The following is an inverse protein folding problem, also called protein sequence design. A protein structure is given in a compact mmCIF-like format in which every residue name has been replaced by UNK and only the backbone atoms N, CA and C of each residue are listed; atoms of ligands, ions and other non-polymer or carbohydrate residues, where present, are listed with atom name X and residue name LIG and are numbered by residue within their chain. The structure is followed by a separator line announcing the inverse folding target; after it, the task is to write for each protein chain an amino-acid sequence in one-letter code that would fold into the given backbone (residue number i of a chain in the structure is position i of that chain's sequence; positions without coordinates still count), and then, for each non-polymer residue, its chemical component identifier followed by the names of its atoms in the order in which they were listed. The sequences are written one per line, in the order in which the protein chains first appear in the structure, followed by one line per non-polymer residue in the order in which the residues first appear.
data_IF_474994227561
#
_entry.id   IF_474994227561
#
_cell.length_a   1.000
_cell.length_b   1.000
_cell.length_c   1.000
_cell.angle_alpha   90.00
_cell.angle_beta   90.00
_cell.angle_gamma   90.00
#
_symmetry.space_group_name_H-M   'P 1'
#
loop_
_entity.id
_entity.type
_entity.pdbx_description
1 polymer ?
#
# COMPACT_ATOMS: atom_id res chain seq x y z
N UNK A 1 7.09 -0.63 19.16
CA UNK A 1 7.69 0.16 19.57
C UNK A 1 7.61 1.54 17.77
N UNK A 2 6.74 1.86 17.87
CA UNK A 2 6.65 3.00 16.62
C UNK A 2 7.66 3.84 16.07
N UNK A 3 8.40 3.65 15.50
CA UNK A 3 9.83 4.15 14.47
C UNK A 3 9.00 5.57 14.37
N UNK A 4 9.88 6.62 14.78
CA UNK A 4 9.57 8.07 13.96
C UNK A 4 9.18 7.58 11.71
N UNK A 5 8.31 8.56 11.51
CA UNK A 5 8.37 8.87 10.27
C UNK A 5 9.47 9.01 9.14
N UNK A 6 9.61 8.34 8.94
CA UNK A 6 11.02 9.12 7.76
C UNK A 6 10.88 10.28 7.29
N UNK A 7 11.83 10.91 7.30
CA UNK A 7 11.77 12.59 6.84
C UNK A 7 12.12 11.78 5.43
N UNK A 8 11.91 13.38 4.39
CA UNK A 8 11.95 13.13 2.58
C UNK A 8 13.32 12.93 2.58
N UNK A 9 14.40 13.60 3.25
CA UNK A 9 15.45 13.51 3.34
C UNK A 9 16.36 11.69 3.24
N UNK A 10 16.00 11.54 4.05
CA UNK A 10 16.39 9.73 4.50
C UNK A 10 15.62 9.01 3.35
N UNK A 11 14.55 9.48 2.98
CA UNK A 11 13.83 8.55 2.08
C UNK A 11 14.75 8.80 1.11
N UNK A 12 14.72 10.14 0.40
CA UNK A 12 15.66 10.38 -0.96
C UNK A 12 16.85 9.57 -1.16
N UNK A 13 17.54 9.35 0.29
CA UNK A 13 18.79 8.72 0.44
C UNK A 13 19.08 7.33 -0.08
N UNK A 14 18.10 6.67 0.84
CA UNK A 14 17.63 5.09 0.79
C UNK A 14 17.50 4.87 -0.38
N UNK A 15 17.11 5.72 -1.84
CA UNK A 15 16.53 4.97 -2.85
C UNK A 15 16.94 5.89 -4.02
N UNK A 16 18.51 6.24 -3.34
CA UNK A 16 19.48 6.78 -4.88
C UNK A 16 20.00 5.20 -5.98
N UNK A 17 18.63 5.28 -6.85
CA UNK A 17 18.89 4.46 -8.01
C UNK A 17 17.12 3.71 -8.28
N UNK A 18 17.73 3.24 -9.80
CA UNK A 18 16.17 2.23 -9.91
C UNK A 18 15.98 0.99 -9.41
N UNK A 19 17.20 0.36 -9.01
CA UNK A 19 17.16 -1.03 -8.35
C UNK A 19 16.37 -1.73 -6.92
N UNK A 20 15.98 -2.69 -7.02
CA UNK A 20 15.75 -3.24 -5.79
C UNK A 20 14.40 -3.95 -5.83
N UNK A 21 14.33 -4.91 -5.15
CA UNK A 21 13.37 -6.34 -5.32
C UNK A 21 11.87 -5.68 -5.04
N UNK A 22 10.70 -6.22 -5.95
CA UNK A 22 9.64 -5.95 -6.12
C UNK A 22 8.63 -6.83 -5.39
N UNK A 23 7.85 -5.77 -4.31
CA UNK A 23 6.95 -6.74 -3.37
C UNK A 23 5.24 -5.98 -3.65
N UNK A 24 4.46 -7.16 -3.59
CA UNK A 24 3.16 -6.79 -3.64
C UNK A 24 2.54 -6.75 -2.45
N UNK A 25 1.47 -5.66 -2.12
CA UNK A 25 0.87 -5.78 -0.78
C UNK A 25 -0.27 -5.74 -1.25
N UNK A 26 -1.59 -6.12 -0.11
CA UNK A 26 -3.09 -5.96 -0.09
C UNK A 26 -3.31 -4.85 0.85
N UNK A 27 -3.88 -3.90 0.29
CA UNK A 27 -4.73 -2.94 1.09
C UNK A 27 -5.97 -3.08 1.04
N UNK A 28 -6.69 -3.39 2.44
CA UNK A 28 -7.72 -3.47 3.06
C UNK A 28 -8.58 -2.30 3.55
N UNK A 29 -9.95 -2.18 3.66
CA UNK A 29 -10.29 -1.33 4.47
C UNK A 29 -10.50 -1.46 6.18
N UNK A 30 -10.73 -0.39 6.80
CA UNK A 30 -10.10 -0.53 8.15
C UNK A 30 -11.10 -1.28 8.75
N UNK A 31 -11.97 -1.37 8.46
CA UNK A 31 -13.39 -2.51 9.57
C UNK A 31 -13.41 -4.15 8.35
N UNK A 32 -12.53 -4.37 7.74
CA UNK A 32 -11.71 -5.74 7.56
C UNK A 32 -11.95 -6.82 8.41
N UNK A 33 -13.02 -7.69 8.58
CA UNK A 33 -12.94 -8.57 9.70
C UNK A 33 -13.08 -9.94 9.27
N UNK A 34 -12.65 -10.01 7.85
CA UNK A 34 -12.83 -12.01 7.19
C UNK A 34 -11.77 -12.47 8.69
N UNK A 35 -12.17 -13.41 9.59
CA UNK A 35 -11.95 -14.66 10.42
C UNK A 35 -10.66 -15.23 9.76
N UNK A 36 -10.22 -15.16 8.51
CA UNK A 36 -8.84 -15.78 7.49
C UNK A 36 -8.10 -15.28 8.01
N UNK A 37 -8.10 -14.01 7.92
CA UNK A 37 -7.33 -12.81 7.96
C UNK A 37 -6.75 -11.87 8.60
N UNK A 38 -7.81 -11.68 9.73
CA UNK A 38 -7.82 -11.41 10.87
C UNK A 38 -7.52 -12.30 12.24
N UNK A 39 -6.65 -11.65 13.22
CA UNK A 39 -6.49 -12.21 15.14
C UNK A 39 -7.29 -11.84 15.35
N UNK A 40 -8.16 -12.63 16.43
CA UNK A 40 -9.08 -12.13 17.57
C UNK A 40 -9.16 -11.11 18.41
N UNK A 41 -7.87 -10.45 18.13
CA UNK A 41 -7.85 -9.01 18.67
C UNK A 41 -7.84 -8.20 17.55
N UNK A 42 -8.45 -8.58 16.22
CA UNK A 42 -9.41 -7.43 15.00
C UNK A 42 -7.41 -6.94 14.13
N UNK A 43 -6.39 -7.17 14.40
CA UNK A 43 -5.51 -6.89 13.82
C UNK A 43 -5.35 -8.22 13.03
N UNK A 44 -4.31 -7.67 11.59
CA UNK A 44 -4.16 -7.99 10.54
C UNK A 44 -3.28 -9.41 10.77
N UNK A 45 -3.91 -10.52 10.68
CA UNK A 45 -2.65 -11.87 10.49
C UNK A 45 -1.70 -11.58 9.69
N UNK A 46 -0.20 -11.39 10.08
CA UNK A 46 0.96 -11.45 9.24
C UNK A 46 0.70 -13.26 8.16
N UNK A 47 0.65 -12.55 6.90
CA UNK A 47 0.70 -13.25 5.65
C UNK A 47 1.46 -12.97 4.63
N UNK A 48 2.15 -14.56 4.27
CA UNK A 48 3.21 -15.01 2.77
C UNK A 48 2.30 -15.72 1.58
N UNK A 49 2.60 -14.97 1.02
CA UNK A 49 3.67 -14.02 0.42
C UNK A 49 3.04 -12.70 0.04
N UNK A 50 1.83 -12.62 0.11
CA UNK A 50 1.27 -11.25 0.23
C UNK A 50 0.47 -10.79 1.23
N UNK A 51 1.84 -9.33 2.22
CA UNK A 51 1.51 -8.92 3.24
C UNK A 51 0.60 -8.31 2.87
N UNK A 52 -0.65 -7.51 4.26
CA UNK A 52 -1.53 -7.07 4.04
C UNK A 52 -1.64 -5.41 4.99
N UNK A 53 -1.81 -5.02 4.62
CA UNK A 53 -2.48 -3.48 5.29
C UNK A 53 -3.48 -3.15 5.63
N UNK A 54 -4.28 -2.18 6.80
CA UNK A 54 -5.10 -1.23 6.60
C UNK A 54 -5.00 0.12 5.67
N UNK A 55 -6.23 0.28 5.14
CA UNK A 55 -5.41 1.68 4.27
C UNK A 55 -5.33 3.07 5.22
N UNK A 56 -6.46 3.12 6.16
CA UNK A 56 -6.06 4.41 7.11
C UNK A 56 -4.35 4.55 7.45
N UNK A 57 -4.20 3.57 7.63
CA UNK A 57 -2.38 2.66 8.52
C UNK A 57 -1.37 2.93 7.03
N UNK A 58 -1.52 2.53 6.13
CA UNK A 58 -0.69 2.75 4.79
C UNK A 58 -0.53 3.95 4.32
N UNK A 59 -1.71 4.48 3.97
CA UNK A 59 -1.32 6.13 3.43
C UNK A 59 -1.49 7.09 4.62
N UNK A 60 -1.75 6.72 5.76
CA UNK A 60 -1.02 8.09 6.50
C UNK A 60 -0.01 7.58 7.05
N UNK A 61 0.76 6.84 6.72
CA UNK A 61 2.30 6.10 6.73
C UNK A 61 3.32 6.56 5.66
N UNK A 62 2.34 7.02 4.64
CA UNK A 62 3.36 7.65 3.26
C UNK A 62 4.22 9.08 3.06
N UNK A 63 5.15 9.00 3.00
CA UNK A 63 6.02 10.05 2.98
C UNK A 63 6.27 10.66 1.40
N UNK A 64 6.02 11.62 1.11
CA UNK A 64 6.18 12.15 -0.34
C UNK A 64 7.77 13.23 -0.15
N UNK A 65 8.78 12.21 -1.14
CA UNK A 65 10.10 12.87 -1.14
C UNK A 65 10.24 13.94 -2.04
N UNK A 66 11.06 15.16 -1.87
CA UNK A 66 11.53 15.88 -2.97
C UNK A 66 11.01 15.38 -4.44
N UNK A 67 12.00 14.66 -4.81
CA UNK A 67 12.15 14.26 -6.26
C UNK A 67 10.02 13.58 -6.75
N UNK A 68 9.34 13.89 -5.57
CA UNK A 68 7.77 13.46 -5.92
C UNK A 68 7.71 11.68 -5.65
N UNK A 69 8.45 10.75 -5.08
CA UNK A 69 7.81 9.30 -5.05
C UNK A 69 7.28 9.84 -3.46
N UNK A 70 6.83 8.23 -3.15
CA UNK A 70 6.44 8.02 -2.32
C UNK A 70 6.67 6.56 -1.49
N UNK A 71 7.34 6.98 -0.15
CA UNK A 71 7.82 6.12 0.51
C UNK A 71 7.03 5.83 1.95
N UNK A 72 6.68 4.23 1.57
CA UNK A 72 6.11 3.88 3.11
C UNK A 72 7.21 4.07 3.96
N UNK A 73 6.77 4.74 5.08
CA UNK A 73 7.57 5.20 6.33
C UNK A 73 6.70 4.53 7.99
N UNK A 74 6.02 3.89 7.73
CA UNK A 74 5.10 3.35 8.92
C UNK A 74 5.23 2.23 10.17
N UNK A 75 7.05 2.07 9.59
CA UNK A 75 7.48 0.62 9.77
C UNK A 75 7.19 -0.58 8.92
N UNK A 76 7.30 -1.46 9.34
CA UNK A 76 7.51 -2.74 8.97
C UNK A 76 6.14 -3.29 8.62
N UNK A 77 5.95 -3.71 7.27
CA UNK A 77 4.74 -4.02 6.37
C UNK A 77 4.01 -5.22 7.03
N UNK A 78 3.16 -5.07 7.69
CA UNK A 78 2.47 -6.80 8.02
C UNK A 78 3.47 -7.09 8.95
N UNK A 79 3.81 -6.36 10.09
CA UNK A 79 5.17 -7.15 11.01
C UNK A 79 6.04 -7.80 10.44
N UNK A 80 6.65 -7.68 9.01
CA UNK A 80 7.73 -8.26 8.12
C UNK A 80 9.31 -7.39 8.31
N UNK A 81 9.95 -7.48 9.09
CA UNK A 81 11.02 -6.70 10.00
C UNK A 81 12.00 -6.26 8.48
N UNK A 82 12.00 -7.11 6.87
CA UNK A 82 12.73 -7.06 5.78
C UNK A 82 11.54 -5.43 5.22
N UNK A 83 10.32 -5.62 5.13
CA UNK A 83 9.64 -4.97 4.78
C UNK A 83 9.32 -3.64 5.13
N UNK A 84 10.31 -2.71 5.23
CA UNK A 84 10.81 -1.04 5.48
C UNK A 84 10.98 -0.14 4.51
N UNK A 85 10.80 0.95 4.88
CA UNK A 85 10.88 2.02 3.90
C UNK A 85 10.65 1.52 2.17
N UNK A 86 9.44 1.54 1.75
CA UNK A 86 8.90 0.52 0.66
C UNK A 86 8.51 2.02 -0.51
N UNK A 87 8.80 1.42 -1.57
CA UNK A 87 8.76 3.08 -2.62
C UNK A 87 7.06 2.45 -2.94
N UNK A 88 6.08 3.20 -3.18
CA UNK A 88 5.37 2.76 -3.88
C UNK A 88 5.29 2.94 -5.50
N UNK A 89 5.10 1.87 -6.21
CA UNK A 89 5.61 1.84 -7.96
C UNK A 89 4.38 2.29 -8.21
N UNK A 90 3.21 1.26 -7.66
CA UNK A 90 1.89 1.63 -8.65
C UNK A 90 0.64 0.83 -7.52
N UNK A 91 -0.24 1.62 -7.71
CA UNK A 91 -1.72 1.28 -7.13
C UNK A 91 -2.85 0.79 -7.91
N UNK A 92 -3.36 -0.85 -8.19
CA UNK A 92 -4.20 -1.06 -9.11
C UNK A 92 -5.73 -1.85 -8.08
N UNK A 93 -6.60 -1.64 -8.75
CA UNK A 93 -7.86 -2.18 -8.18
C UNK A 93 -8.52 -3.13 -8.80
N UNK A 94 -8.84 -4.27 -8.83
CA UNK A 94 -9.60 -5.39 -9.20
C UNK A 94 -11.10 -4.91 -9.19
N UNK A 95 -11.90 -4.15 -9.84
CA UNK A 95 -12.70 -3.38 -10.05
C UNK A 95 -14.12 -4.82 -10.34
N UNK A 96 -15.28 -4.74 -8.83
CA UNK A 96 -16.02 -5.95 -8.66
C UNK A 96 -16.77 -6.50 -10.26
N UNK A 97 -16.78 -7.78 -10.39
CA UNK A 97 -17.51 -8.19 -11.21
C UNK A 97 -18.73 -7.66 -11.99
N UNK A 98 -19.16 -7.31 -13.45
CA UNK A 98 -19.98 -6.75 -14.24
C UNK A 98 -21.05 -8.58 -14.19
N UNK A 99 -22.08 -8.93 -13.88
CA UNK A 99 -22.45 -10.07 -13.84
C UNK A 99 -22.47 -10.66 -15.22
N UNK A 100 -22.45 -10.07 -16.98
CA UNK A 100 -21.68 -10.02 -17.81
C UNK A 100 -20.34 -10.62 -18.01
N UNK A 101 -19.99 -10.45 -17.23
CA UNK A 101 -18.16 -10.46 -17.66
C UNK A 101 -17.57 -11.19 -16.39
N UNK A 102 -17.38 -12.42 -16.81
CA UNK A 102 -16.15 -13.30 -15.62
C UNK A 102 -15.13 -13.10 -14.94
N UNK A 103 -14.51 -11.82 -15.43
CA UNK A 103 -13.24 -11.63 -15.10
C UNK A 103 -13.91 -9.48 -15.15
N UNK A 104 -13.67 -9.21 -13.65
CA UNK A 104 -14.02 -7.50 -13.98
C UNK A 104 -12.28 -6.60 -14.21
N UNK A 105 -12.33 -5.67 -14.52
CA UNK A 105 -11.22 -5.00 -15.67
C UNK A 105 -10.45 -4.62 -13.85
N UNK A 106 -8.73 -4.66 -14.20
CA UNK A 106 -7.83 -4.03 -13.50
C UNK A 106 -7.99 -2.37 -13.92
N UNK A 107 -7.88 -1.53 -13.01
CA UNK A 107 -7.87 -0.28 -12.98
C UNK A 107 -6.66 0.04 -12.57
N UNK A 108 -5.97 1.10 -13.14
CA UNK A 108 -4.54 1.41 -12.47
C UNK A 108 -4.84 2.88 -11.83
N UNK A 109 -4.88 3.15 -10.55
CA UNK A 109 -5.19 4.56 -9.97
C UNK A 109 -4.23 5.42 -9.62
N UNK A 110 -3.12 5.03 -9.39
CA UNK A 110 -1.39 5.33 -9.74
C UNK A 110 -0.34 4.09 -10.21
N UNK A 111 0.48 5.16 -10.85
CA UNK A 111 1.68 4.93 -11.44
C UNK A 111 2.87 5.52 -11.74
N UNK A 112 3.76 5.00 -10.86
CA UNK A 112 5.30 6.00 -10.59
C UNK A 112 6.12 5.80 -11.90
N UNK A 113 5.71 5.51 -13.03
CA UNK A 113 6.42 5.17 -13.76
C UNK A 113 5.91 5.99 -15.08
N UNK A 114 4.58 6.32 -15.20
CA UNK A 114 3.94 7.01 -15.98
C UNK A 114 3.49 8.24 -15.56
N UNK A 115 3.61 8.78 -14.49
CA UNK A 115 3.29 10.02 -13.24
C UNK A 115 1.42 9.52 -13.30
N UNK A 116 0.71 8.84 -13.81
CA UNK A 116 -1.02 9.07 -13.62
C UNK A 116 -1.25 8.57 -12.74
N UNK A 117 -2.68 9.32 -12.13
CA UNK A 117 -2.85 8.95 -11.42
C UNK A 117 -2.38 9.81 -9.68
N UNK A 118 -3.39 8.97 -9.12
CA UNK A 118 -2.84 10.08 -7.29
C UNK A 118 -2.80 9.05 -6.11
N UNK A 119 -1.65 9.28 -5.66
CA UNK A 119 -1.69 8.55 -4.07
C UNK A 119 -2.48 9.52 -2.73
N UNK A 120 -3.58 8.92 -2.03
CA UNK A 120 -4.40 9.31 -1.41
C UNK A 120 -3.70 9.94 -0.08
N UNK A 121 -3.30 11.59 0.06
CA UNK A 121 -2.16 11.96 0.84
C UNK A 121 -3.24 12.57 1.93
N UNK A 122 -4.39 12.73 1.75
CA UNK A 122 -5.08 13.29 2.73
C UNK A 122 -6.36 12.51 3.49
N UNK A 123 -6.39 12.88 4.88
CA UNK A 123 -7.51 11.84 5.79
C UNK A 123 -8.49 11.59 4.62
N UNK A 124 -9.36 13.06 3.77
CA UNK A 124 -10.54 13.02 3.24
C UNK A 124 -10.09 12.23 2.15
N UNK A 125 -9.38 12.26 1.52
CA UNK A 125 -9.08 11.67 -0.20
C UNK A 125 -8.71 10.28 0.67
N UNK A 126 -8.21 9.65 1.63
CA UNK A 126 -7.81 8.59 2.10
C UNK A 126 -9.60 8.07 2.40
N UNK A 127 -10.41 8.14 2.91
CA UNK A 127 -11.49 8.27 3.33
C UNK A 127 -12.55 7.84 1.94
N UNK A 128 -12.39 8.77 1.17
CA UNK A 128 -12.62 8.79 -0.54
C UNK A 128 -12.66 7.76 -1.32
N UNK A 129 -10.91 7.32 -1.31
CA UNK A 129 -10.50 5.86 -1.91
C UNK A 129 -11.10 4.97 -1.39
N UNK A 130 -11.39 4.71 0.49
CA UNK A 130 -11.90 3.88 0.77
C UNK A 130 -12.76 3.12 1.00
N UNK A 131 -13.79 4.21 0.51
CA UNK A 131 -15.66 4.38 0.37
C UNK A 131 -15.73 3.99 -1.55
N UNK A 132 -14.35 4.22 -2.48
CA UNK A 132 -15.19 4.28 -4.05
C UNK A 132 -14.25 2.86 -3.87
N UNK A 133 -12.72 2.12 -3.67
CA UNK A 133 -12.25 0.95 -3.67
C UNK A 133 -12.37 -0.18 -2.78
N UNK A 134 -12.44 0.05 -1.44
CA UNK A 134 -12.18 -0.82 -0.86
C UNK A 134 -13.46 -1.20 -0.16
N UNK A 135 -14.97 -1.38 -1.16
CA UNK A 135 -16.36 -2.20 -0.26
C UNK A 135 -16.10 -3.56 0.14
N UNK A 136 -16.60 -4.18 1.00
CA UNK A 136 -17.00 -5.13 1.72
C UNK A 136 -16.13 -6.50 0.70
N UNK A 137 -15.34 -6.98 1.09
CA UNK A 137 -14.45 -8.16 0.23
C UNK A 137 -13.91 -7.90 -0.60
N UNK A 138 -13.40 -6.15 -0.97
CA UNK A 138 -12.85 -5.66 -1.81
C UNK A 138 -11.47 -5.42 -1.43
N UNK A 139 -10.54 -5.10 -2.19
CA UNK A 139 -9.01 -4.80 -1.64
C UNK A 139 -8.53 -3.95 -2.92
N UNK A 140 -7.44 -3.31 -2.79
CA UNK A 140 -6.36 -3.19 -3.64
C UNK A 140 -5.01 -3.49 -3.50
N UNK A 141 -4.39 -4.02 -4.60
CA UNK A 141 -2.52 -3.91 -4.94
C UNK A 141 -2.34 -2.91 -4.79
N UNK A 142 -1.24 -2.98 -4.21
CA UNK A 142 0.00 -1.98 -4.70
C UNK A 142 1.01 -2.64 -4.63
N UNK A 143 1.98 -1.91 -5.77
CA UNK A 143 3.34 -2.71 -6.35
C UNK A 143 4.77 -1.78 -5.13
N UNK A 144 5.49 -2.17 -4.46
CA UNK A 144 6.01 -2.17 -3.47
C UNK A 144 7.70 -1.93 -4.35
N UNK A 145 8.50 -0.91 -4.16
CA UNK A 145 10.09 -1.54 -4.50
C UNK A 145 11.01 -1.46 -3.04
N UNK A 146 11.36 -2.48 -2.65
CA UNK A 146 12.46 -2.51 -1.29
C UNK A 146 13.65 -1.52 -2.06
N UNK A 147 14.19 -1.18 -1.14
CA UNK A 147 15.94 -0.78 -1.06
C UNK A 147 16.98 -1.60 -1.65
N UNK A 148 17.99 -1.32 -2.07
CA UNK A 148 18.76 -2.22 -2.92
C UNK A 148 19.52 -2.94 -1.58
N UNK A 149 19.30 -2.56 -0.12
CA UNK A 149 20.10 -3.30 0.87
C UNK A 149 19.22 -4.38 1.22
N UNK A 150 17.75 -5.14 0.62
CA UNK A 150 17.53 -5.74 0.74
C UNK A 150 17.83 -7.48 0.27
#
# INVERSE_FOLDING_TARGET
GGGEPLSADAAELIFAGSEGLIWHAQIVADDYSNSRHVLPSGELKPRRPLPQERVSRFFSSLVRTHDGRWIYGGGALNGWPALTNLEVRSITWKRARDRMVQLGPICRLFDAVTGEGAVPSTAEQIRTFAAVHLKPGASVRVTLRAPRWS
#
